data_IF_373007564531
#
_entry.id   IF_373007564531
#
_cell.length_a   1.000
_cell.length_b   1.000
_cell.length_c   1.000
_cell.angle_alpha   90.00
_cell.angle_beta   90.00
_cell.angle_gamma   90.00
#
_symmetry.space_group_name_H-M   'P 1'
#
loop_
_entity.id
_entity.type
_entity.pdbx_description
1 polymer ?
#
# COMPACT_ATOMS: atom_id res chain seq x y z
N UNK A 1 -13.64 -9.19 8.79
CA UNK A 1 -12.48 -10.31 7.47
C UNK A 1 -13.56 -10.87 6.72
N UNK A 2 -15.06 -11.14 7.10
CA UNK A 2 -15.78 -12.16 5.88
C UNK A 2 -16.16 -11.01 4.98
N UNK A 3 -16.42 -10.17 5.90
CA UNK A 3 -17.51 -9.33 4.74
C UNK A 3 -16.55 -8.46 3.69
N UNK A 4 -15.48 -8.61 4.26
CA UNK A 4 -14.77 -7.59 3.11
C UNK A 4 -14.11 -8.58 1.87
N UNK A 5 -13.84 -10.09 2.45
CA UNK A 5 -13.84 -11.17 1.70
C UNK A 5 -14.85 -11.19 0.41
N UNK A 6 -16.49 -11.35 1.06
CA UNK A 6 -17.31 -11.09 0.14
C UNK A 6 -17.51 -10.22 -0.85
N UNK A 7 -17.10 -8.88 -0.29
CA UNK A 7 -17.48 -7.73 -1.02
C UNK A 7 -16.27 -7.73 -2.32
N UNK A 8 -14.91 -8.03 -1.80
CA UNK A 8 -14.24 -8.17 -2.94
C UNK A 8 -14.57 -9.20 -3.79
N UNK A 9 -14.95 -10.60 -3.50
CA UNK A 9 -15.68 -11.85 -4.22
C UNK A 9 -16.66 -11.09 -5.42
N UNK A 10 -17.56 -10.25 -4.89
CA UNK A 10 -18.54 -10.01 -5.89
C UNK A 10 -17.81 -9.02 -6.33
N UNK A 11 -17.15 -8.00 -6.77
CA UNK A 11 -16.69 -7.14 -7.37
C UNK A 11 -15.57 -8.19 -8.37
N UNK A 12 -15.10 -8.91 -8.13
CA UNK A 12 -14.21 -9.57 -8.63
C UNK A 12 -15.29 -10.69 -9.76
N UNK A 13 -16.03 -11.20 -9.55
CA UNK A 13 -17.31 -11.60 -10.08
C UNK A 13 -17.32 -10.49 -11.25
N UNK A 14 -18.03 -9.31 -10.88
CA UNK A 14 -18.91 -8.15 -11.54
C UNK A 14 -17.82 -7.71 -12.86
N UNK A 15 -16.39 -7.84 -12.59
CA UNK A 15 -14.84 -7.78 -13.56
C UNK A 15 -15.03 -8.68 -14.65
N UNK A 16 -14.99 -10.10 -14.26
CA UNK A 16 -15.55 -10.97 -15.09
C UNK A 16 -16.76 -11.34 -16.17
N UNK A 17 -17.79 -10.61 -15.68
CA UNK A 17 -18.93 -10.39 -16.31
C UNK A 17 -19.28 -9.06 -17.27
N UNK A 18 -18.72 -8.22 -17.12
CA UNK A 18 -19.32 -6.71 -17.29
C UNK A 18 -17.93 -5.70 -17.73
N UNK A 19 -17.24 -6.62 -17.00
CA UNK A 19 -15.33 -5.47 -16.77
C UNK A 19 -15.89 -4.59 -15.46
N UNK A 20 -14.92 -3.76 -15.25
CA UNK A 20 -14.85 -2.98 -14.08
C UNK A 20 -14.02 -1.45 -14.55
N UNK A 21 -14.77 -0.73 -13.86
CA UNK A 21 -14.55 0.87 -14.02
C UNK A 21 -13.17 1.21 -12.85
N UNK A 22 -13.06 2.56 -12.88
CA UNK A 22 -11.66 2.65 -11.65
C UNK A 22 -12.50 2.69 -10.46
N UNK A 23 -13.30 2.80 -10.18
CA UNK A 23 -14.33 3.49 -9.37
C UNK A 23 -15.15 2.28 -8.50
N UNK A 24 -15.29 1.26 -8.98
CA UNK A 24 -15.61 -0.28 -8.78
C UNK A 24 -14.25 -0.83 -8.09
N UNK A 25 -12.72 -0.53 -9.20
CA UNK A 25 -11.67 -1.35 -8.92
C UNK A 25 -11.28 -0.58 -7.43
N UNK A 26 -11.22 0.57 -7.23
CA UNK A 26 -11.09 1.10 -6.11
C UNK A 26 -11.53 0.44 -4.74
N UNK A 27 -13.15 0.38 -4.69
CA UNK A 27 -13.72 -0.16 -3.82
C UNK A 27 -13.68 -1.88 -3.21
N UNK A 28 -13.13 -2.50 -4.68
CA UNK A 28 -12.64 -4.05 -4.49
C UNK A 28 -11.60 -4.26 -3.60
N UNK A 29 -10.05 -2.86 -4.37
CA UNK A 29 -9.11 -2.82 -3.46
C UNK A 29 -9.34 -2.27 -1.79
N UNK A 30 -10.08 -1.42 -1.90
CA UNK A 30 -10.65 -1.19 -0.36
C UNK A 30 -11.38 -1.80 0.82
N UNK A 31 -12.19 -2.60 -0.01
CA UNK A 31 -12.32 -4.09 0.57
C UNK A 31 -11.53 -5.41 0.69
N UNK A 32 -10.51 -5.32 0.33
CA UNK A 32 -9.74 -6.13 0.40
C UNK A 32 -8.43 -5.75 1.40
N UNK A 33 -8.27 -4.53 1.54
CA UNK A 33 -7.53 -3.84 2.35
C UNK A 33 -8.06 -4.38 3.71
N UNK A 34 -9.20 -3.39 3.94
CA UNK A 34 -10.06 -3.92 5.15
C UNK A 34 -10.17 -5.14 5.30
N UNK A 35 -10.18 -6.25 5.06
CA UNK A 35 -10.40 -7.27 4.90
C UNK A 35 -9.17 -8.34 5.62
N UNK A 36 -8.35 -8.02 5.08
CA UNK A 36 -6.68 -7.72 5.19
C UNK A 36 -6.39 -7.85 6.20
N UNK A 37 -6.41 -6.41 6.41
CA UNK A 37 -6.16 -5.71 7.77
C UNK A 37 -7.03 -6.30 9.06
N UNK A 38 -8.24 -7.00 9.20
CA UNK A 38 -9.12 -7.31 10.20
C UNK A 38 -8.69 -8.89 10.27
N UNK A 39 -8.55 -9.62 9.24
CA UNK A 39 -7.82 -10.73 9.14
C UNK A 39 -6.33 -10.69 10.58
N UNK A 40 -5.48 -10.07 9.63
CA UNK A 40 -3.99 -9.63 10.56
C UNK A 40 -4.16 -8.72 11.67
N UNK A 41 -5.24 -8.25 12.06
CA UNK A 41 -6.13 -8.23 13.39
C UNK A 41 -6.20 -9.35 14.44
N UNK A 42 -6.86 -10.11 14.04
CA UNK A 42 -7.52 -11.03 14.32
C UNK A 42 -6.30 -12.54 14.91
N UNK A 43 -5.39 -12.55 13.78
CA UNK A 43 -4.45 -13.02 13.79
C UNK A 43 -3.18 -12.46 15.25
N UNK A 44 -3.24 -11.46 15.25
CA UNK A 44 -2.44 -10.72 16.56
C UNK A 44 -3.23 -11.18 17.40
N UNK A 45 -4.26 -10.64 17.72
CA UNK A 45 -4.93 -10.93 18.85
C UNK A 45 -5.35 -12.59 19.51
N UNK A 46 -5.61 -13.22 18.61
CA UNK A 46 -5.14 -14.40 19.16
C UNK A 46 -4.13 -15.05 19.51
N UNK A 47 -2.74 -14.44 19.34
CA UNK A 47 -1.52 -15.17 19.63
C UNK A 47 -0.96 -14.01 21.09
N UNK A 48 -1.41 -13.06 21.14
CA UNK A 48 -1.04 -12.56 22.71
C UNK A 48 -2.19 -12.33 23.45
N UNK A 49 -1.93 -11.83 24.25
CA UNK A 49 -3.10 -11.86 25.47
C UNK A 49 -3.77 -10.34 25.36
N UNK A 50 -4.99 -9.83 25.71
CA UNK A 50 -5.65 -8.72 25.20
C UNK A 50 -5.46 -7.15 25.91
N UNK A 51 -4.23 -6.94 25.52
CA UNK A 51 -3.25 -5.58 25.97
C UNK A 51 -3.90 -4.87 25.28
N UNK A 52 -4.22 -3.61 26.08
CA UNK A 52 -4.90 -2.36 25.68
C UNK A 52 -4.12 -1.95 24.41
N UNK A 53 -4.67 -1.18 23.81
CA UNK A 53 -4.35 -0.49 22.44
C UNK A 53 -3.79 0.70 22.96
N UNK A 54 -1.91 0.97 23.00
CA UNK A 54 -1.49 2.53 23.23
C UNK A 54 -1.46 3.07 22.10
N UNK A 55 -1.69 4.35 21.87
CA UNK A 55 -1.58 5.85 21.35
C UNK A 55 -0.51 6.64 21.41
N UNK A 56 0.59 5.85 21.35
CA UNK A 56 2.02 6.83 21.43
C UNK A 56 2.27 6.99 20.27
N UNK A 57 3.65 8.21 19.71
CA UNK A 57 3.70 8.49 18.76
C UNK A 57 3.98 7.32 17.93
N UNK A 58 4.48 6.48 18.04
CA UNK A 58 5.31 5.65 17.12
C UNK A 58 3.73 5.01 16.49
N UNK A 59 3.05 4.68 17.00
CA UNK A 59 1.64 4.28 16.86
C UNK A 59 0.99 5.03 16.25
N UNK A 60 1.18 6.57 16.11
CA UNK A 60 0.29 7.40 15.67
C UNK A 60 1.16 7.70 14.34
N UNK A 61 2.37 7.78 14.36
CA UNK A 61 3.08 7.94 12.82
C UNK A 61 3.01 6.47 11.98
N UNK A 62 3.01 5.08 12.40
CA UNK A 62 2.55 3.87 11.90
C UNK A 62 0.86 4.07 11.59
N UNK A 63 -0.08 4.81 12.04
CA UNK A 63 -1.15 4.70 11.67
C UNK A 63 -1.09 5.56 10.31
N UNK A 64 -0.61 6.58 10.29
CA UNK A 64 -0.58 7.74 9.75
C UNK A 64 0.34 7.13 8.26
N UNK A 65 1.33 6.59 8.45
CA UNK A 65 1.71 5.83 7.02
C UNK A 65 1.14 4.88 6.53
N UNK A 66 0.30 4.11 7.10
CA UNK A 66 -0.75 3.26 6.92
C UNK A 66 -1.69 4.06 6.08
N UNK A 67 -2.19 5.20 6.56
CA UNK A 67 -3.17 5.75 5.74
C UNK A 67 -3.18 6.26 4.74
N UNK A 68 -1.90 6.95 4.16
CA UNK A 68 -1.51 7.60 3.60
C UNK A 68 -1.04 6.71 1.91
N UNK A 69 -0.26 5.38 2.42
CA UNK A 69 -0.02 4.31 1.51
C UNK A 69 -1.55 3.91 0.83
N UNK A 70 -2.59 3.34 1.90
CA UNK A 70 -4.25 3.40 1.52
C UNK A 70 -4.61 4.34 0.35
N UNK A 71 -4.26 5.52 0.94
CA UNK A 71 -4.96 6.21 -0.08
C UNK A 71 -4.27 6.34 -1.13
N UNK A 72 -2.77 6.78 -1.44
CA UNK A 72 -1.98 6.43 -2.66
C UNK A 72 -2.58 5.03 -3.69
N UNK A 73 -3.23 4.18 -3.27
CA UNK A 73 -3.42 2.75 -4.08
C UNK A 73 -4.46 3.36 -4.52
N UNK A 74 -5.21 3.93 -3.55
CA UNK A 74 -6.90 4.21 -4.17
C UNK A 74 -6.29 5.34 -5.02
N UNK A 75 -5.76 6.32 -5.28
CA UNK A 75 -4.98 7.33 -6.32
C UNK A 75 -5.11 6.65 -7.35
N UNK A 76 -4.02 5.83 -7.37
CA UNK A 76 -3.38 4.87 -8.26
C UNK A 76 -4.14 4.80 -9.20
N UNK A 77 -5.87 4.01 -8.88
CA UNK A 77 -6.30 3.19 -9.61
C UNK A 77 -6.60 4.23 -10.38
N UNK A 78 -7.48 5.43 -10.00
CA UNK A 78 -8.02 6.63 -10.26
C UNK A 78 -7.57 7.10 -11.46
N UNK A 79 -5.99 7.27 -11.61
CA UNK A 79 -5.24 8.02 -12.48
C UNK A 79 -4.70 6.98 -13.71
N UNK A 80 -5.01 5.68 -13.46
CA UNK A 80 -3.86 4.78 -14.01
C UNK A 80 -5.06 4.25 -14.34
N UNK A 81 -6.43 3.57 -13.88
CA UNK A 81 -7.57 2.78 -14.67
C UNK A 81 -7.36 1.76 -13.88
N UNK A 82 -8.16 0.53 -14.66
CA UNK A 82 -8.48 -0.54 -13.81
C UNK A 82 -7.34 -1.64 -13.98
N UNK A 83 -6.04 -1.51 -15.27
CA UNK A 83 -5.11 -2.02 -15.20
C UNK A 83 -3.92 -1.72 -14.44
N UNK A 84 -3.89 -0.52 -13.50
CA UNK A 84 -2.57 0.46 -12.81
C UNK A 84 -2.18 -0.80 -12.16
N UNK A 85 -2.78 -1.76 -11.18
CA UNK A 85 -1.48 -2.86 -10.75
C UNK A 85 -0.22 -3.02 -12.12
N UNK A 86 -0.51 -3.33 -13.22
CA UNK A 86 0.65 -3.10 -13.97
C UNK A 86 1.49 -2.41 -14.81
N UNK A 87 0.62 -1.14 -14.30
CA UNK A 87 0.80 0.13 -14.79
C UNK A 87 1.71 1.84 -14.02
N UNK A 88 3.11 0.68 -13.67
CA UNK A 88 3.32 1.55 -13.03
C UNK A 88 3.78 3.08 -12.97
N UNK A 89 3.54 4.07 -12.44
CA UNK A 89 3.06 5.58 -12.08
C UNK A 89 5.08 5.69 -11.86
N UNK A 90 6.24 5.45 -12.04
CA UNK A 90 7.44 6.81 -11.57
C UNK A 90 7.12 7.85 -10.39
N UNK A 91 6.36 7.39 -9.56
CA UNK A 91 6.13 8.48 -8.45
C UNK A 91 7.67 9.17 -7.79
N UNK A 92 8.35 8.29 -7.80
CA UNK A 92 9.52 8.81 -7.00
C UNK A 92 10.10 9.75 -7.79
N UNK A 93 10.18 10.31 -9.20
CA UNK A 93 10.31 11.02 -10.15
C UNK A 93 9.58 11.69 -10.88
N UNK A 94 8.11 12.02 -10.09
CA UNK A 94 7.01 12.60 -10.35
C UNK A 94 6.64 12.89 -12.07
N UNK A 95 6.72 11.49 -12.87
CA UNK A 95 6.69 11.41 -14.25
C UNK A 95 5.65 11.14 -14.51
N UNK A 96 4.62 11.23 -15.54
CA UNK A 96 3.48 10.89 -15.70
C UNK A 96 3.67 9.16 -16.56
N UNK A 97 3.07 8.21 -15.56
CA UNK A 97 2.73 7.24 -16.19
C UNK A 97 2.39 7.38 -17.08
N UNK A 98 1.77 5.84 -18.25
CA UNK A 98 0.98 5.80 -19.36
C UNK A 98 -0.33 5.42 -19.11
N UNK A 99 -0.87 6.11 -18.17
CA UNK A 99 -2.19 6.74 -18.19
C UNK A 99 -2.88 7.37 -18.41
N UNK A 100 -4.24 7.48 -18.68
CA UNK A 100 -4.76 8.70 -19.92
C UNK A 100 -5.36 9.65 -18.52
N UNK A 101 -4.98 9.63 -17.21
CA UNK A 101 -5.69 10.50 -16.45
C UNK A 101 -5.11 12.04 -16.55
N UNK A 102 -5.60 12.93 -15.38
CA UNK A 102 -5.54 14.80 -15.76
C UNK A 102 -4.24 14.41 -14.86
N UNK A 103 -3.09 15.67 -15.36
CA UNK A 103 -1.81 15.52 -14.54
C UNK A 103 -1.68 15.87 -13.51
N UNK A 104 -3.09 16.94 -12.96
CA UNK A 104 -2.86 17.32 -11.18
C UNK A 104 -3.33 15.73 -10.87
N UNK A 105 -3.96 14.54 -11.42
CA UNK A 105 -4.44 13.45 -10.25
C UNK A 105 -3.01 12.76 -10.60
N UNK A 106 -2.19 12.41 -11.43
CA UNK A 106 -1.12 12.06 -11.44
C UNK A 106 0.10 12.46 -9.92
N UNK A 107 0.08 13.80 -10.06
CA UNK A 107 0.82 14.99 -9.33
C UNK A 107 0.41 14.60 -7.87
N UNK A 108 -1.03 14.85 -7.78
CA UNK A 108 -1.63 14.31 -6.57
C UNK A 108 -1.31 12.62 -6.27
N UNK A 109 -1.13 11.83 -6.90
CA UNK A 109 -1.50 10.55 -6.79
C UNK A 109 0.31 10.39 -6.21
N UNK A 110 1.23 10.99 -6.71
CA UNK A 110 2.87 10.69 -6.34
C UNK A 110 2.91 11.31 -5.37
N UNK A 111 2.28 12.52 -4.88
CA UNK A 111 2.88 13.34 -3.79
C UNK A 111 2.07 12.24 -1.95
N UNK A 112 0.79 11.89 -2.36
CA UNK A 112 0.02 11.08 -1.31
C UNK A 112 1.18 9.83 -1.30
N UNK A 113 1.21 9.23 -2.20
CA UNK A 113 2.13 7.76 -2.14
C UNK A 113 3.74 8.49 -1.40
N UNK A 114 4.36 9.19 -2.01
CA UNK A 114 5.72 9.77 -1.65
C UNK A 114 5.54 10.10 0.05
N UNK A 115 4.54 11.07 0.59
CA UNK A 115 4.51 11.05 2.06
C UNK A 115 4.12 9.79 2.55
N UNK A 116 3.58 8.89 1.95
CA UNK A 116 2.96 7.31 2.69
C UNK A 116 4.59 6.51 2.97
N UNK A 117 5.34 6.68 1.89
CA UNK A 117 6.80 6.14 1.88
C UNK A 117 7.40 6.52 2.96
N UNK A 118 7.32 8.01 2.76
CA UNK A 118 8.20 9.01 3.92
C UNK A 118 8.26 8.76 5.28
N UNK A 119 6.76 8.58 5.39
CA UNK A 119 6.19 8.58 6.87
C UNK A 119 6.35 6.91 7.06
N UNK A 120 6.06 5.68 6.46
CA UNK A 120 6.90 4.40 6.41
C UNK A 120 8.42 4.20 6.85
N UNK A 121 9.21 5.09 6.26
CA UNK A 121 10.58 5.85 6.44
C UNK A 121 11.17 5.44 8.06
N UNK A 122 10.72 7.05 8.19
CA UNK A 122 10.73 7.40 9.29
C UNK A 122 10.00 7.08 10.47
N UNK A 123 9.19 6.00 10.64
CA UNK A 123 8.34 4.86 11.42
C UNK A 123 9.35 4.13 11.32
N UNK A 124 10.05 3.27 10.48
CA UNK A 124 10.78 1.71 10.73
C UNK A 124 11.77 2.73 11.39
N UNK A 125 12.85 4.04 11.17
CA UNK A 125 13.61 4.63 11.75
C UNK A 125 13.25 4.81 13.47
N UNK A 126 12.46 5.01 13.54
CA UNK A 126 12.02 5.43 14.85
C UNK A 126 11.47 4.41 15.64
N UNK A 127 11.81 3.16 15.03
CA UNK A 127 11.46 1.59 15.64
C UNK A 127 13.04 0.92 15.62
N UNK A 128 14.36 2.06 15.15
CA UNK A 128 15.37 0.84 14.83
C UNK A 128 15.96 0.19 15.94
N UNK A 129 15.73 0.76 17.07
CA UNK A 129 16.41 0.12 18.45
C UNK A 129 15.50 -1.01 19.02
N UNK A 130 14.22 -1.34 17.91
CA UNK A 130 13.69 -2.51 18.23
C UNK A 130 13.00 -3.09 17.22
N UNK A 131 13.89 -2.92 16.04
CA UNK A 131 13.51 -3.91 15.15
C UNK A 131 13.76 -5.09 15.00
N UNK A 132 12.67 -5.89 14.13
CA UNK A 132 12.56 -7.43 13.87
C UNK A 132 13.26 -7.49 12.48
N UNK A 133 13.24 -8.76 12.28
CA UNK A 133 13.75 -9.35 10.79
C UNK A 133 12.35 -8.32 9.80
N UNK A 134 10.98 -8.56 9.95
CA UNK A 134 10.27 -8.09 9.26
C UNK A 134 10.40 -6.51 8.89
N UNK A 135 10.96 -5.56 10.11
CA UNK A 135 10.98 -4.06 9.89
C UNK A 135 12.23 -4.27 8.65
N UNK A 136 13.39 -4.85 9.24
CA UNK A 136 14.50 -5.06 7.90
C UNK A 136 13.74 -5.54 6.77
N UNK A 137 13.02 -6.30 6.69
CA UNK A 137 12.35 -6.84 5.09
C UNK A 137 11.56 -5.46 4.46
N UNK A 138 11.02 -4.87 5.40
CA UNK A 138 10.09 -3.38 4.72
C UNK A 138 10.95 -2.51 4.36
N UNK A 139 12.02 -2.18 5.13
CA UNK A 139 13.16 -1.62 4.41
C UNK A 139 13.98 -1.81 3.44
N UNK A 140 14.48 -3.25 3.42
CA UNK A 140 14.61 -3.61 2.14
C UNK A 140 13.68 -3.13 0.64
N UNK A 141 12.40 -3.70 0.94
CA UNK A 141 11.28 -3.36 -0.02
C UNK A 141 11.43 -1.72 -0.61
N UNK A 142 11.30 -1.18 0.32
CA UNK A 142 10.74 0.61 0.08
C UNK A 142 12.34 0.66 -0.86
N UNK A 143 13.24 0.05 -0.15
CA UNK A 143 14.68 0.43 -1.76
C UNK A 143 14.40 0.28 -2.83
N UNK A 144 13.93 -1.04 -2.81
CA UNK A 144 13.89 -2.06 -4.15
C UNK A 144 12.72 -1.47 -4.91
N UNK A 145 11.48 -1.01 -4.23
CA UNK A 145 10.67 0.01 -4.86
C UNK A 145 11.22 1.07 -5.04
N UNK A 146 11.82 2.00 -4.59
CA UNK A 146 12.31 2.82 -4.94
C UNK A 146 12.90 3.25 -6.86
N UNK A 147 14.08 2.13 -6.46
CA UNK A 147 14.81 1.75 -7.61
C UNK A 147 13.98 1.18 -8.65
N UNK A 148 13.05 0.16 -8.44
CA UNK A 148 11.86 -0.03 -9.40
C UNK A 148 11.27 1.43 -10.36
N UNK A 149 10.34 2.06 -9.01
CA UNK A 149 9.88 3.44 -9.66
C UNK A 149 11.32 4.62 -10.77
N UNK A 150 12.07 4.49 -10.22
CA UNK A 150 13.40 5.01 -10.85
C UNK A 150 13.82 4.61 -12.55
N UNK A 151 13.46 2.75 -12.62
CA UNK A 151 14.07 2.22 -13.72
C UNK A 151 12.94 2.34 -14.75
N UNK A 152 11.58 2.80 -14.44
CA UNK A 152 10.47 2.87 -14.56
C UNK A 152 10.48 3.88 -15.49
N UNK A 153 10.36 5.30 -14.48
CA UNK A 153 10.50 6.44 -14.97
C UNK A 153 11.66 6.84 -15.99
N UNK A 154 13.09 6.04 -15.94
CA UNK A 154 13.70 5.75 -16.95
C UNK A 154 13.82 5.27 -17.93
N UNK A 155 13.03 4.24 -18.06
CA UNK A 155 12.87 2.90 -18.92
C UNK A 155 11.76 2.73 -19.72
N UNK A 156 11.02 3.22 -19.09
CA UNK A 156 9.50 2.97 -19.24
C UNK A 156 8.78 2.04 -18.52
N UNK A 157 7.34 1.78 -19.01
CA UNK A 157 7.09 0.53 -17.85
C UNK A 157 6.88 -0.79 -18.70
N UNK A 158 7.75 -1.93 -18.18
CA UNK A 158 7.37 -3.30 -19.10
C UNK A 158 6.56 -4.02 -17.79
N UNK A 159 5.87 -5.31 -18.45
CA UNK A 159 5.30 -6.49 -17.40
C UNK A 159 6.34 -6.64 -16.06
N UNK A 160 7.40 -7.00 -16.80
CA UNK A 160 8.79 -7.21 -15.65
C UNK A 160 8.88 -6.25 -14.39
N UNK A 161 9.05 -5.28 -14.47
CA UNK A 161 9.38 -4.11 -14.07
C UNK A 161 7.70 -3.25 -12.88
N UNK A 162 6.66 -3.48 -14.20
CA UNK A 162 5.74 -3.74 -13.47
C UNK A 162 5.28 -4.34 -12.22
N UNK A 163 5.33 -5.79 -12.63
CA UNK A 163 5.59 -6.67 -11.47
C UNK A 163 6.76 -6.38 -10.03
N UNK A 164 7.89 -6.12 -10.44
CA UNK A 164 8.79 -5.39 -9.23
C UNK A 164 8.29 -4.25 -8.66
N UNK A 165 7.34 -3.26 -9.40
CA UNK A 165 7.02 -2.10 -8.35
C UNK A 165 5.65 -2.99 -7.39
N UNK A 166 4.90 -3.24 -8.17
CA UNK A 166 3.66 -3.87 -7.79
C UNK A 166 3.34 -4.79 -6.97
N UNK A 167 4.61 -5.69 -6.50
CA UNK A 167 4.15 -6.97 -5.50
C UNK A 167 5.10 -5.89 -4.08
N UNK A 168 6.44 -5.70 -3.82
CA UNK A 168 6.61 -5.17 -2.92
C UNK A 168 5.79 -3.94 -2.54
N UNK A 169 5.39 -3.14 -3.04
CA UNK A 169 4.24 -2.12 -2.51
C UNK A 169 3.36 -2.10 -2.40
N UNK A 170 2.51 -3.51 -2.31
CA UNK A 170 1.37 -3.79 -1.50
C UNK A 170 2.51 -4.85 -0.15
N UNK A 171 3.40 -5.59 -0.21
CA UNK A 171 4.39 -5.76 1.07
C UNK A 171 4.74 -4.46 1.88
N UNK A 172 5.17 -3.75 1.26
CA UNK A 172 5.06 -2.66 2.29
C UNK A 172 3.93 -2.20 2.92
N UNK A 173 3.06 -2.00 2.54
CA UNK A 173 1.50 -2.02 3.28
C UNK A 173 1.46 -2.71 4.49
N UNK A 174 1.10 -4.15 4.15
CA UNK A 174 1.15 -5.23 4.85
C UNK A 174 2.04 -4.87 6.20
N UNK A 175 3.33 -5.09 6.09
CA UNK A 175 4.31 -5.23 6.65
C UNK A 175 4.62 -3.54 7.69
N UNK A 176 4.12 -2.68 6.80
CA UNK A 176 3.91 -1.45 8.01
C UNK A 176 2.26 -1.71 9.23
N UNK A 177 1.38 -2.18 8.54
CA UNK A 177 0.41 -2.04 9.12
C UNK A 177 0.58 -3.30 10.01
N UNK A 178 1.53 -4.37 9.87
CA UNK A 178 2.15 -5.42 11.26
C UNK A 178 2.82 -4.33 11.65
N UNK A 179 3.76 -3.24 11.46
CA UNK A 179 4.93 -2.83 12.57
C UNK A 179 4.33 -2.07 13.53
N UNK A 180 3.20 -1.49 12.63
CA UNK A 180 2.39 -0.33 13.74
C UNK A 180 1.64 -1.41 14.79
N UNK A 181 0.42 -2.41 14.29
CA UNK A 181 -0.42 -2.99 15.46
C UNK A 181 0.78 -3.53 16.51
N UNK A 182 2.52 -3.77 16.06
CA UNK A 182 2.73 -4.30 17.33
C UNK A 182 3.73 -2.71 18.13
N UNK A 183 3.95 -2.13 17.47
CA UNK A 183 3.84 -0.63 18.25
C UNK A 183 2.65 -0.22 18.79
N UNK A 184 1.44 -0.32 18.74
CA UNK A 184 0.39 -0.23 19.94
C UNK A 184 0.16 -1.08 20.73
N UNK A 185 1.37 -1.97 20.92
CA UNK A 185 1.22 -2.92 22.31
C UNK A 185 2.22 -3.17 22.95
N UNK A 186 3.03 -2.28 22.56
CA UNK A 186 4.48 -1.87 23.80
C UNK A 186 5.22 -2.80 23.16
#
# INVERSE_FOLDING_TARGET
ALLGALTSGIFGMMTIKWGINAVEASFDLLAAIISMGAMWRAFFVSRRSRSPWIWNGRTKLGVGAVVFLVVGHFFAIQVAGPGSLTRCMGWAMFVRGAGDGPLAGWVAQQAIAGIGMILAIVFLLARWGRRNGWDILCAVLIVIEIVAGILIAVNGSNHGLGTLHAVPTVLILCLTMTATMRSARG
#
